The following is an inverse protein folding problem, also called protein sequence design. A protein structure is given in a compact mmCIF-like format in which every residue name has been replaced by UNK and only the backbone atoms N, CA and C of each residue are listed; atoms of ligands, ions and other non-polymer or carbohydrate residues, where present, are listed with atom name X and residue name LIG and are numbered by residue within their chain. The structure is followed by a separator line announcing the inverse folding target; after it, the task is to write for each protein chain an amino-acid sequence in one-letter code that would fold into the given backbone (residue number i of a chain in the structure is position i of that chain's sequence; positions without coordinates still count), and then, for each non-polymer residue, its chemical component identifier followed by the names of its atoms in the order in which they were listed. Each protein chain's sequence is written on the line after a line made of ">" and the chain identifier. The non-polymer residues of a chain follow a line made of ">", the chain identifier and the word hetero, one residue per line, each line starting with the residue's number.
data_IF_470825529698
#
_entry.id   IF_470825529698
#
_cell.length_a   1.000
_cell.length_b   1.000
_cell.length_c   1.000
_cell.angle_alpha   90.00
_cell.angle_beta   90.00
_cell.angle_gamma   90.00
#
_symmetry.space_group_name_H-M   'P 1'
#
loop_
_entity.id
_entity.type
_entity.pdbx_description
1 polymer ?
#
# COMPACT_ATOMS: atom_id res chain seq x y z
N UNK A 1 -10.70 2.31 40.74
CA UNK A 1 -11.03 1.45 39.54
C UNK A 1 -10.06 1.98 38.68
N UNK A 2 -9.59 1.70 38.05
CA UNK A 2 -8.38 2.21 37.55
C UNK A 2 -9.11 2.11 35.34
N UNK A 3 -9.16 2.94 35.48
CA UNK A 3 -9.91 3.07 33.72
C UNK A 3 -8.49 2.91 32.71
N UNK A 4 -8.12 1.56 32.42
CA UNK A 4 -7.38 1.51 31.13
C UNK A 4 -7.69 2.11 29.74
N UNK A 5 -7.45 2.86 29.14
CA UNK A 5 -7.79 3.63 28.08
C UNK A 5 -7.44 2.77 26.93
N UNK A 6 -8.45 1.73 27.06
CA UNK A 6 -8.11 1.02 25.30
C UNK A 6 -8.06 1.98 24.32
N UNK A 7 -7.05 2.22 24.05
CA UNK A 7 -6.59 3.00 22.40
C UNK A 7 -7.14 1.90 21.68
N UNK A 8 -8.22 2.32 20.75
CA UNK A 8 -8.66 1.58 19.36
C UNK A 8 -7.53 1.86 18.76
N UNK A 9 -6.70 1.45 18.33
CA UNK A 9 -5.72 2.07 17.13
C UNK A 9 -5.54 0.62 16.49
N UNK A 10 -5.47 1.09 15.14
CA UNK A 10 -5.08 -0.11 14.40
C UNK A 10 -3.72 -0.31 14.89
N UNK A 11 -3.30 -1.44 15.18
CA UNK A 11 -1.68 -1.54 15.13
C UNK A 11 -1.04 -1.02 14.10
N UNK A 12 -0.63 -0.14 13.93
CA UNK A 12 -0.11 0.80 12.93
C UNK A 12 1.36 -0.33 12.54
N UNK A 13 1.47 -1.01 13.18
CA UNK A 13 2.98 -2.04 12.48
C UNK A 13 2.48 -2.88 11.68
N UNK A 14 1.55 -3.12 11.34
CA UNK A 14 0.52 -4.37 10.78
C UNK A 14 0.67 -4.18 9.15
N UNK A 15 0.95 -2.75 8.62
CA UNK A 15 1.67 -2.44 7.41
C UNK A 15 2.45 -2.42 7.15
N UNK A 16 3.47 -2.87 8.25
CA UNK A 16 5.11 -2.88 7.96
C UNK A 16 5.45 -4.34 7.76
N UNK A 17 4.31 -5.46 8.02
CA UNK A 17 4.42 -6.63 8.13
C UNK A 17 3.24 -7.08 6.69
N UNK A 18 2.78 -6.17 5.67
CA UNK A 18 2.83 -6.12 4.60
C UNK A 18 3.76 -6.69 3.61
N UNK A 19 3.57 -7.94 2.78
CA UNK A 19 4.83 -7.50 1.30
C UNK A 19 4.63 -6.75 0.80
N UNK A 20 5.48 -6.65 -0.33
CA UNK A 20 5.45 -5.37 -1.30
C UNK A 20 4.16 -5.83 -2.27
N UNK A 21 3.26 -4.44 -2.83
CA UNK A 21 2.40 -4.51 -3.47
C UNK A 21 2.85 -5.04 -4.53
N UNK A 22 1.73 -5.94 -5.59
CA UNK A 22 2.07 -6.66 -6.48
C UNK A 22 2.27 -5.62 -7.57
N UNK A 23 2.22 -4.78 -8.18
CA UNK A 23 2.65 -3.83 -9.08
C UNK A 23 4.52 -3.38 -8.70
N UNK A 24 4.66 -3.41 -7.64
CA UNK A 24 6.10 -3.58 -7.72
C UNK A 24 7.28 -4.78 -7.79
N UNK A 25 6.09 -6.19 -7.65
CA UNK A 25 6.87 -7.20 -7.99
C UNK A 25 7.28 -7.47 -9.25
N UNK A 26 5.63 -6.90 -9.93
CA UNK A 26 5.68 -7.29 -11.78
C UNK A 26 6.78 -6.22 -12.10
N UNK A 27 6.87 -5.24 -11.83
CA UNK A 27 7.99 -3.95 -12.48
C UNK A 27 9.11 -4.62 -12.31
N UNK A 28 10.07 -5.73 -11.81
CA UNK A 28 11.02 -6.56 -11.71
C UNK A 28 10.99 -7.68 -12.26
N UNK A 29 9.82 -7.84 -12.77
CA UNK A 29 9.37 -8.99 -14.11
C UNK A 29 8.82 -8.87 -15.57
N UNK A 30 8.58 -7.95 -15.54
CA UNK A 30 7.38 -6.91 -16.93
C UNK A 30 8.95 -6.13 -17.43
N UNK A 31 10.36 -6.76 -17.51
CA UNK A 31 11.27 -5.81 -18.49
C UNK A 31 11.75 -6.68 -19.48
N UNK A 32 11.13 -7.20 -20.17
CA UNK A 32 11.50 -8.14 -21.53
C UNK A 32 11.74 -7.12 -22.58
N UNK A 33 12.58 -6.24 -23.16
CA UNK A 33 12.39 -5.41 -24.47
C UNK A 33 11.10 -6.06 -25.03
N UNK A 34 10.53 -4.88 -25.04
CA UNK A 34 8.84 -4.92 -26.53
C UNK A 34 7.53 -5.70 -24.92
N UNK A 35 8.08 -5.79 -24.09
CA UNK A 35 6.57 -5.98 -23.40
C UNK A 35 5.71 -4.90 -23.29
N UNK A 36 6.30 -3.66 -23.06
CA UNK A 36 5.43 -2.51 -23.21
C UNK A 36 5.74 -2.09 -21.38
N UNK A 37 4.37 -1.15 -21.19
CA UNK A 37 4.30 -0.67 -19.66
C UNK A 37 3.05 -1.91 -18.84
N UNK A 38 3.62 -2.03 -17.28
CA UNK A 38 2.99 -2.53 -16.50
C UNK A 38 1.07 -1.68 -17.28
N UNK A 39 0.30 -2.65 -17.15
CA UNK A 39 -1.20 -1.98 -17.30
C UNK A 39 -1.62 -1.92 -15.67
N UNK A 40 -1.93 -3.43 -14.72
CA UNK A 40 -2.03 -3.37 -13.81
C UNK A 40 -1.70 -5.01 -13.16
N UNK A 41 -1.29 -5.57 -11.70
CA UNK A 41 -1.15 -6.53 -11.05
C UNK A 41 -1.78 -6.80 -9.87
N UNK A 42 -1.77 -7.91 -9.60
CA UNK A 42 -2.59 -8.52 -8.50
C UNK A 42 -2.18 -9.39 -7.66
N UNK A 43 -2.08 -9.84 -6.26
CA UNK A 43 -2.00 -10.69 -5.74
C UNK A 43 -3.37 -12.28 -5.53
N UNK A 44 -3.15 -13.21 -5.54
CA UNK A 44 -4.64 -14.03 -5.49
C UNK A 44 -3.97 -15.46 -4.64
N UNK A 45 -4.60 -15.73 -3.68
CA UNK A 45 -4.18 -17.18 -3.02
C UNK A 45 -4.99 -18.18 -3.49
N UNK A 46 -6.52 -17.73 -3.48
CA UNK A 46 -7.81 -19.07 -3.36
C UNK A 46 -8.08 -18.53 -4.79
N UNK A 47 -8.65 -19.57 -5.33
CA UNK A 47 -10.06 -19.59 -6.47
C UNK A 47 -10.82 -20.39 -6.56
N UNK A 48 -11.94 -20.01 -6.83
CA UNK A 48 -13.53 -21.01 -7.19
C UNK A 48 -13.24 -21.42 -8.58
N UNK A 49 -14.71 -22.00 -8.87
CA UNK A 49 -14.66 -22.34 -10.48
C UNK A 49 -16.19 -22.87 -10.30
N UNK A 50 -16.69 -21.74 -11.45
CA UNK A 50 -18.50 -21.93 -12.12
C UNK A 50 -17.97 -22.21 -13.02
N UNK A 51 -18.29 -23.91 -13.21
CA UNK A 51 -17.76 -24.08 -14.28
C UNK A 51 -19.00 -25.79 -14.59
N UNK A 52 -19.53 -26.03 -15.57
CA UNK A 52 -20.35 -27.53 -15.20
C UNK A 52 -19.51 -28.56 -15.37
N UNK A 53 -19.75 -29.27 -14.25
CA UNK A 53 -19.55 -30.80 -14.06
C UNK A 53 -17.99 -30.56 -13.47
N UNK A 54 -17.49 -29.11 -12.76
CA UNK A 54 -16.03 -28.90 -11.99
C UNK A 54 -16.54 -29.02 -10.81
N UNK A 55 -16.43 -28.93 -10.00
CA UNK A 55 -15.94 -29.15 -8.25
C UNK A 55 -15.42 -27.94 -7.25
N UNK A 56 -15.81 -27.28 -7.01
CA UNK A 56 -15.01 -26.35 -6.29
C UNK A 56 -13.71 -26.83 -5.12
N UNK A 57 -12.90 -26.47 -5.18
CA UNK A 57 -11.79 -26.89 -4.39
C UNK A 57 -11.61 -26.38 -3.06
N UNK A 58 -12.54 -24.99 -2.78
CA UNK A 58 -12.18 -24.48 -1.73
C UNK A 58 -12.71 -24.93 -0.24
N UNK A 59 -11.86 -24.56 0.33
CA UNK A 59 -12.78 -25.37 1.69
C UNK A 59 -13.79 -24.51 1.76
N UNK A 60 -14.37 -25.21 3.12
CA UNK A 60 -15.82 -24.44 3.02
C UNK A 60 -15.31 -23.48 4.47
N UNK A 61 -15.58 -22.13 4.04
CA UNK A 61 -15.58 -20.92 4.51
C UNK A 61 -14.27 -20.14 4.32
N UNK A 62 -14.05 -20.11 3.00
CA UNK A 62 -12.81 -19.83 2.50
C UNK A 62 -13.35 -18.91 1.35
N UNK A 63 -13.11 -17.60 1.23
CA UNK A 63 -13.93 -16.55 0.70
C UNK A 63 -12.62 -16.36 -0.71
N UNK A 64 -13.04 -16.61 -2.19
CA UNK A 64 -12.02 -16.83 -3.27
C UNK A 64 -11.33 -15.69 -3.70
N UNK A 65 -10.37 -15.27 -4.41
CA UNK A 65 -9.70 -13.98 -4.53
C UNK A 65 -10.45 -13.88 -6.25
N UNK A 66 -10.58 -14.75 -6.76
CA UNK A 66 -10.93 -15.21 -8.15
C UNK A 66 -11.80 -16.21 -8.18
N UNK A 67 -12.86 -16.11 -9.71
CA UNK A 67 -13.81 -17.02 -9.64
C UNK A 67 -13.53 -17.41 -11.12
N UNK A 68 -13.12 -18.37 -11.53
CA UNK A 68 -13.36 -18.97 -13.11
C UNK A 68 -14.26 -20.02 -13.80
N UNK A 69 -14.85 -19.08 -14.24
CA UNK A 69 -15.93 -19.25 -15.32
C UNK A 69 -16.22 -19.84 -16.63
N UNK A 70 -16.94 -20.30 -17.06
CA UNK A 70 -17.04 -20.98 -18.75
C UNK A 70 -18.22 -22.10 -18.77
N UNK A 71 -18.19 -22.28 -20.37
CA UNK A 71 -19.50 -23.02 -20.69
C UNK A 71 -18.90 -24.89 -20.46
N UNK A 72 -17.76 -25.23 -20.39
CA UNK A 72 -16.90 -26.32 -20.20
C UNK A 72 -16.17 -26.44 -19.53
N UNK A 73 -15.89 -27.71 -19.04
CA UNK A 73 -14.23 -27.95 -18.22
C UNK A 73 -12.88 -28.07 -19.14
N UNK A 74 -13.05 -27.72 -20.15
CA UNK A 74 -12.17 -27.53 -20.97
C UNK A 74 -11.89 -26.24 -21.97
N UNK A 75 -12.40 -25.13 -21.21
CA UNK A 75 -12.49 -23.67 -21.82
C UNK A 75 -11.27 -23.10 -21.32
N UNK A 76 -11.05 -22.02 -22.23
CA UNK A 76 -9.51 -21.64 -22.35
C UNK A 76 -9.62 -21.35 -20.53
N UNK A 77 -9.92 -20.40 -19.40
CA UNK A 77 -10.02 -19.70 -18.69
C UNK A 77 -9.81 -20.68 -17.47
N UNK A 78 -10.45 -22.20 -17.33
CA UNK A 78 -9.80 -23.35 -16.99
C UNK A 78 -8.66 -24.22 -16.96
N UNK A 79 -8.17 -24.26 -18.35
CA UNK A 79 -6.58 -24.59 -18.71
C UNK A 79 -5.45 -23.76 -18.15
N UNK A 80 -5.89 -22.29 -18.43
CA UNK A 80 -4.94 -21.46 -17.60
C UNK A 80 -4.59 -21.46 -15.91
N UNK A 81 -5.19 -22.10 -15.17
CA UNK A 81 -5.68 -22.28 -14.14
C UNK A 81 -5.72 -23.42 -12.91
N UNK A 82 -5.55 -24.29 -13.76
CA UNK A 82 -5.96 -25.90 -13.49
C UNK A 82 -4.45 -26.32 -12.41
N UNK A 83 -3.73 -26.01 -13.24
CA UNK A 83 -1.96 -26.56 -12.37
C UNK A 83 -1.83 -25.97 -11.46
N UNK A 84 -2.54 -24.96 -11.02
CA UNK A 84 -2.56 -23.75 -9.78
C UNK A 84 -2.61 -24.52 -8.30
N UNK A 85 -1.59 -24.56 -7.54
CA UNK A 85 -1.89 -25.22 -6.46
C UNK A 85 -2.54 -24.39 -5.58
N UNK A 86 -3.90 -24.75 -4.33
CA UNK A 86 -3.70 -23.70 -3.56
C UNK A 86 -3.12 -23.62 -2.69
N UNK A 87 -3.17 -22.14 -1.99
CA UNK A 87 -2.79 -22.02 -0.56
C UNK A 87 -1.51 -21.11 -0.72
N UNK A 88 -0.84 -20.99 -2.43
CA UNK A 88 0.08 -20.46 -2.66
C UNK A 88 -0.35 -19.09 -3.31
N UNK A 89 0.21 -18.08 -2.70
CA UNK A 89 0.23 -16.29 -3.49
C UNK A 89 0.97 -16.96 -4.88
N UNK A 90 -0.27 -16.16 -5.73
CA UNK A 90 0.12 -15.99 -7.09
C UNK A 90 0.08 -14.35 -7.54
N UNK A 91 0.66 -14.27 -8.41
CA UNK A 91 1.09 -12.80 -8.91
C UNK A 91 0.66 -12.56 -10.44
N UNK A 92 -0.56 -12.05 -10.71
CA UNK A 92 -1.06 -12.08 -12.42
C UNK A 92 -0.71 -10.70 -12.57
N UNK A 93 -0.42 -10.52 -13.69
CA UNK A 93 0.42 -9.13 -14.02
C UNK A 93 0.13 -8.82 -15.88
N UNK A 94 -0.91 -7.81 -15.91
CA UNK A 94 -1.51 -7.64 -17.07
C UNK A 94 -0.39 -6.32 -17.80
N UNK A 95 0.12 -6.67 -19.36
CA UNK A 95 0.86 -6.02 -20.25
C UNK A 95 -0.25 -5.56 -21.50
N UNK A 96 0.03 -4.62 -22.32
CA UNK A 96 -0.62 -4.68 -23.43
C UNK A 96 -0.04 -5.95 -24.48
N UNK A 97 0.80 -6.73 -24.41
CA UNK A 97 1.05 -7.90 -24.86
C UNK A 97 0.55 -9.61 -24.27
N UNK A 98 0.21 -9.33 -23.18
CA UNK A 98 -0.08 -10.63 -22.06
C UNK A 98 -0.93 -10.62 -20.88
N UNK A 99 -1.79 -11.56 -20.33
CA UNK A 99 -1.49 -11.33 -18.50
C UNK A 99 -0.99 -12.67 -18.89
N UNK A 100 0.08 -12.67 -17.60
CA UNK A 100 1.22 -13.19 -17.00
C UNK A 100 0.45 -13.95 -15.56
N UNK A 101 0.59 -14.98 -15.51
CA UNK A 101 0.73 -15.58 -13.77
C UNK A 101 1.59 -16.66 -13.44
N UNK A 102 2.75 -15.79 -12.39
CA UNK A 102 3.57 -16.68 -11.39
C UNK A 102 2.73 -16.93 -10.43
N UNK A 103 3.20 -17.78 -9.52
CA UNK A 103 3.28 -18.56 -8.25
C UNK A 103 4.83 -17.88 -7.31
N UNK A 104 4.53 -17.81 -6.27
CA UNK A 104 5.37 -17.99 -5.41
C UNK A 104 5.99 -19.13 -5.30
N UNK A 105 7.55 -19.48 -5.30
CA UNK A 105 8.48 -20.70 -4.79
C UNK A 105 8.77 -20.53 -3.40
N UNK A 106 8.09 -21.64 -3.12
CA UNK A 106 8.51 -21.93 -1.54
C UNK A 106 9.84 -22.27 -1.23
N UNK A 107 10.29 -21.32 -0.16
CA UNK A 107 11.54 -22.06 0.09
C UNK A 107 12.08 -23.11 0.61
N UNK A 108 13.48 -23.49 -0.14
CA UNK A 108 13.36 -24.99 0.02
C UNK A 108 13.90 -25.22 1.66
N UNK A 109 12.86 -25.82 1.97
CA UNK A 109 13.55 -26.81 3.47
C UNK A 109 14.60 -27.00 3.60
N UNK A 110 15.37 -26.22 4.73
CA UNK A 110 16.74 -26.47 5.46
C UNK A 110 16.93 -28.09 4.66
N UNK A 111 17.87 -28.68 4.31
CA UNK A 111 18.07 -30.08 3.99
C UNK A 111 18.39 -30.60 5.57
N UNK A 112 18.13 -31.56 6.35
CA UNK A 112 18.27 -32.09 7.10
C UNK A 112 19.87 -33.08 7.53
N UNK A 113 20.40 -32.18 8.08
CA UNK A 113 22.35 -31.77 7.86
C UNK A 113 22.41 -33.79 8.25
N UNK A 114 22.58 -34.45 6.97
CA UNK A 114 23.18 -35.95 7.52
C UNK A 114 24.72 -35.76 7.33
N UNK A 115 24.96 -35.81 8.48
CA UNK A 115 26.70 -35.66 8.69
C UNK A 115 27.23 -35.00 9.34
N UNK A 116 27.28 -35.11 10.92
CA UNK A 116 28.04 -34.59 11.94
C UNK A 116 29.13 -35.04 12.05
N UNK A 117 30.32 -33.76 11.79
CA UNK A 117 32.18 -33.67 11.82
C UNK A 117 31.98 -32.56 12.85
N UNK A 118 32.93 -32.44 13.39
CA UNK A 118 33.30 -31.38 14.58
C UNK A 118 33.64 -30.31 14.07
N UNK A 119 33.44 -29.33 12.52
CA UNK A 119 32.93 -28.57 12.31
C UNK A 119 31.43 -27.89 12.31
N UNK A 120 30.62 -29.00 12.13
CA UNK A 120 29.36 -28.37 12.60
C UNK A 120 29.05 -27.88 13.74
N UNK A 121 30.25 -28.25 14.55
CA UNK A 121 29.93 -28.14 16.32
C UNK A 121 30.04 -26.30 16.33
N UNK A 122 31.48 -26.20 15.40
CA UNK A 122 31.32 -24.83 15.10
C UNK A 122 30.89 -23.65 14.39
N UNK A 123 29.65 -24.30 13.33
CA UNK A 123 29.31 -24.09 12.61
C UNK A 123 27.72 -23.86 13.49
N UNK A 124 26.79 -24.52 14.55
CA UNK A 124 26.40 -24.78 15.07
C UNK A 124 26.44 -23.60 16.24
N UNK A 125 27.68 -23.22 17.04
CA UNK A 125 27.99 -22.20 17.33
C UNK A 125 27.76 -20.94 16.83
N UNK A 126 28.30 -20.75 15.97
CA UNK A 126 28.04 -19.61 14.73
C UNK A 126 26.19 -19.08 14.63
N UNK A 127 25.53 -20.37 14.26
CA UNK A 127 24.21 -20.23 13.96
C UNK A 127 23.30 -19.51 15.53
N UNK A 128 23.92 -20.15 16.60
CA UNK A 128 23.55 -19.99 17.81
C UNK A 128 23.85 -18.34 18.43
N UNK A 129 24.71 -17.75 17.75
CA UNK A 129 24.98 -16.69 18.23
C UNK A 129 24.78 -15.50 16.59
N UNK A 130 24.42 -16.34 15.78
CA UNK A 130 23.13 -15.73 14.69
C UNK A 130 21.75 -15.56 14.85
N UNK A 131 21.01 -16.97 15.25
CA UNK A 131 20.19 -16.82 15.51
C UNK A 131 20.00 -15.45 17.02
N UNK A 132 20.57 -15.96 18.20
CA UNK A 132 20.88 -14.42 18.89
C UNK A 132 20.88 -13.40 18.92
N UNK A 133 21.64 -13.34 17.68
CA UNK A 133 22.22 -11.74 17.14
C UNK A 133 20.57 -11.41 16.52
N UNK A 134 19.91 -12.24 15.79
CA UNK A 134 18.61 -12.00 14.94
C UNK A 134 17.28 -11.84 16.45
N UNK A 135 17.49 -12.61 17.31
CA UNK A 135 16.19 -12.35 18.49
C UNK A 135 16.19 -11.23 19.02
N UNK A 136 17.02 -9.80 18.89
CA UNK A 136 17.26 -9.29 18.72
C UNK A 136 16.71 -7.63 17.97
N UNK A 137 16.59 -8.08 16.84
CA UNK A 137 15.83 -7.47 15.87
C UNK A 137 14.40 -7.33 15.53
N UNK A 138 13.44 -6.37 15.42
CA UNK A 138 12.07 -6.70 15.24
C UNK A 138 12.03 -7.55 14.09
N UNK A 139 10.93 -7.92 14.27
CA UNK A 139 10.18 -8.47 12.85
C UNK A 139 8.66 -7.88 12.95
N UNK A 140 8.61 -7.72 11.35
CA UNK A 140 7.08 -7.28 10.90
C UNK A 140 6.46 -8.47 9.35
N UNK A 141 5.89 -9.27 10.39
CA UNK A 141 5.44 -10.32 9.31
C UNK A 141 7.26 -11.02 8.91
N UNK A 142 7.20 -11.20 7.43
CA UNK A 142 8.42 -11.70 6.72
C UNK A 142 9.74 -10.48 6.64
N UNK A 143 9.59 -9.44 7.03
CA UNK A 143 10.40 -8.20 6.74
C UNK A 143 11.15 -7.87 8.32
N UNK A 144 12.08 -7.49 8.37
CA UNK A 144 13.04 -7.84 9.54
C UNK A 144 13.45 -5.68 9.50
N UNK A 145 13.66 -5.52 10.73
CA UNK A 145 14.06 -4.14 11.04
C UNK A 145 15.43 -3.84 10.32
N UNK A 146 16.08 -2.55 9.80
CA UNK A 146 16.96 -2.38 8.99
C UNK A 146 17.64 -3.08 7.96
N UNK A 147 16.10 -4.77 7.36
CA UNK A 147 16.47 -4.72 6.41
C UNK A 147 15.45 -4.18 4.61
N UNK A 148 16.17 -4.00 3.62
CA UNK A 148 15.37 -3.67 2.76
C UNK A 148 13.98 -5.04 2.67
N UNK A 149 12.89 -4.00 2.35
CA UNK A 149 11.58 -5.12 2.14
C UNK A 149 12.16 -5.91 0.95
N UNK A 150 12.50 -7.44 0.87
CA UNK A 150 12.48 -8.30 -0.20
C UNK A 150 11.71 -8.82 -1.27
N UNK A 151 12.26 -8.73 -2.60
CA UNK A 151 10.98 -9.05 -3.56
C UNK A 151 10.98 -10.89 -3.09
N UNK A 152 9.50 -10.97 -3.61
CA UNK A 152 9.36 -12.67 -3.45
C UNK A 152 10.26 -13.60 -4.31
N UNK A 153 10.72 -14.32 -4.50
CA UNK A 153 11.34 -14.96 -5.80
C UNK A 153 9.99 -15.85 -6.19
N UNK A 154 9.28 -15.65 -7.57
CA UNK A 154 8.28 -15.79 -8.45
C UNK A 154 8.92 -16.65 -9.71
N UNK A 155 7.98 -17.61 -10.10
CA UNK A 155 7.96 -18.55 -11.17
C UNK A 155 7.12 -19.15 -12.09
N UNK A 156 7.13 -18.54 -13.13
CA UNK A 156 5.72 -18.62 -14.54
C UNK A 156 5.13 -20.06 -14.17
N UNK A 157 3.84 -19.41 -14.27
CA UNK A 157 3.08 -20.79 -13.76
C UNK A 157 2.27 -20.75 -15.28
N UNK A 158 1.37 -19.88 -15.82
CA UNK A 158 0.63 -19.34 -17.16
C UNK A 158 0.54 -18.29 -17.58
N UNK A 159 0.53 -18.28 -19.17
CA UNK A 159 0.55 -16.90 -20.29
C UNK A 159 -1.07 -16.91 -20.75
N UNK A 160 -1.82 -16.00 -20.92
CA UNK A 160 -2.64 -15.69 -21.49
C UNK A 160 -2.32 -14.47 -22.52
N UNK A 161 -2.24 -14.65 -23.78
CA UNK A 161 -2.02 -14.03 -24.86
C UNK A 161 -2.77 -12.93 -25.08
N UNK A 162 -2.65 -11.53 -25.33
CA UNK A 162 -3.41 -10.45 -25.61
C UNK A 162 -4.86 -10.79 -26.76
N UNK A 163 -3.70 -11.93 -27.63
CA UNK A 163 -5.17 -11.94 -28.80
C UNK A 163 -6.26 -13.25 -28.75
N UNK A 164 -6.15 -13.59 -27.25
CA UNK A 164 -7.39 -14.44 -26.51
C UNK A 164 -7.74 -13.67 -25.14
N UNK A 165 -7.83 -12.56 -24.97
CA UNK A 165 -8.58 -11.55 -24.08
C UNK A 165 -9.48 -11.26 -24.92
N UNK A 166 -10.71 -10.83 -25.14
CA UNK A 166 -11.64 -10.18 -25.54
C UNK A 166 -12.04 -9.07 -25.05
N UNK A 167 -12.07 -8.31 -23.52
CA UNK A 167 -11.75 -7.40 -22.79
C UNK A 167 -12.09 -7.64 -21.50
N UNK A 168 -11.99 -6.48 -20.75
CA UNK A 168 -12.24 -6.34 -19.33
C UNK A 168 -13.76 -5.17 -19.08
N UNK A 169 -14.57 -5.90 -18.51
CA UNK A 169 -15.55 -4.87 -17.85
C UNK A 169 -15.75 -5.16 -16.60
N UNK A 170 -16.53 -3.86 -15.82
CA UNK A 170 -17.06 -4.30 -14.17
C UNK A 170 -18.26 -5.16 -14.53
N UNK A 171 -18.36 -6.32 -13.85
CA UNK A 171 -19.51 -7.27 -13.93
C UNK A 171 -19.79 -7.41 -12.66
N UNK A 172 -20.83 -7.89 -11.98
CA UNK A 172 -21.50 -8.49 -10.67
C UNK A 172 -20.92 -9.96 -10.10
N UNK A 173 -20.94 -10.38 -9.04
CA UNK A 173 -21.44 -11.41 -7.95
C UNK A 173 -22.44 -11.43 -6.77
N UNK A 174 -23.75 -11.47 -6.86
CA UNK A 174 -24.81 -10.68 -6.49
C UNK A 174 -24.59 -9.38 -6.28
N UNK A 175 -24.54 -8.65 -4.92
CA UNK A 175 -24.21 -7.39 -4.68
C UNK A 175 -22.55 -6.90 -4.79
N UNK A 176 -21.93 -7.99 -5.11
CA UNK A 176 -20.27 -7.45 -5.01
C UNK A 176 -19.82 -7.30 -6.38
N UNK A 177 -19.17 -5.93 -6.96
CA UNK A 177 -18.44 -5.48 -8.09
C UNK A 177 -17.28 -6.59 -8.14
N UNK A 178 -16.91 -6.73 -9.70
CA UNK A 178 -16.11 -7.41 -9.82
C UNK A 178 -15.11 -6.71 -10.82
N UNK A 179 -14.30 -7.06 -10.71
CA UNK A 179 -13.01 -6.94 -12.03
C UNK A 179 -13.10 -8.23 -13.53
N UNK A 180 -14.02 -7.99 -14.48
CA UNK A 180 -14.01 -9.64 -15.13
C UNK A 180 -13.38 -9.27 -16.46
N UNK A 181 -12.49 -10.51 -16.31
CA UNK A 181 -11.67 -10.81 -17.50
C UNK A 181 -12.63 -11.70 -18.59
N UNK A 182 -12.71 -11.40 -19.55
CA UNK A 182 -13.91 -12.30 -20.53
C UNK A 182 -12.63 -12.85 -21.79
N UNK A 183 -12.39 -14.29 -22.25
CA UNK A 183 -11.56 -14.59 -23.23
C UNK A 183 -12.55 -15.16 -24.49
N UNK A 184 -12.05 -15.23 -25.57
CA UNK A 184 -12.73 -15.71 -26.90
C UNK A 184 -12.98 -16.56 -27.04
N UNK A 185 -13.45 -17.52 -26.17
CA UNK A 185 -14.13 -18.78 -26.10
C UNK A 185 -15.65 -18.59 -25.54
N UNK A 186 -15.50 -17.11 -24.54
CA UNK A 186 -16.82 -17.32 -23.80
C UNK A 186 -16.80 -17.41 -22.12
N UNK A 187 -15.15 -17.68 -22.28
CA UNK A 187 -14.52 -18.03 -20.71
C UNK A 187 -14.11 -16.74 -20.23
N UNK A 188 -14.17 -17.04 -18.59
CA UNK A 188 -13.43 -16.14 -18.33
C UNK A 188 -12.99 -16.20 -16.73
N UNK A 189 -12.64 -14.83 -16.16
CA UNK A 189 -12.19 -14.97 -14.51
C UNK A 189 -12.66 -13.11 -14.25
N UNK A 190 -13.11 -13.66 -12.63
CA UNK A 190 -13.73 -12.51 -12.12
C UNK A 190 -12.68 -12.40 -11.07
N UNK A 191 -12.49 -11.37 -11.00
CA UNK A 191 -11.36 -10.87 -9.89
C UNK A 191 -12.40 -10.09 -8.70
N UNK A 192 -11.74 -11.15 -7.38
CA UNK A 192 -12.43 -10.20 -6.28
C UNK A 192 -11.96 -9.98 -5.35
N UNK A 193 -9.97 -9.22 -5.79
CA UNK A 193 -8.82 -8.91 -5.14
C UNK A 193 -9.08 -7.55 -4.27
N UNK A 194 -9.90 -8.08 -2.87
CA UNK A 194 -10.19 -6.47 -2.32
C UNK A 194 -11.27 -5.30 -3.25
N UNK A 195 -11.24 -5.68 -4.16
CA UNK A 195 -11.98 -4.27 -4.73
C UNK A 195 -13.31 -4.32 -4.01
N UNK A 196 -13.90 -3.68 -3.43
CA UNK A 196 -14.85 -3.38 -2.53
C UNK A 196 -15.84 -2.46 -3.35
N UNK A 197 -15.30 -1.78 -3.65
CA UNK A 197 -16.24 -0.98 -4.87
C UNK A 197 -16.30 -0.72 -6.40
N UNK A 198 -17.69 0.06 -7.07
CA UNK A 198 -17.65 -0.37 -8.48
C UNK A 198 -16.49 0.81 -9.17
N UNK A 199 -16.18 1.92 -8.68
CA UNK A 199 -15.02 2.80 -9.06
C UNK A 199 -13.46 2.51 -8.48
N UNK A 200 -13.36 1.25 -7.78
CA UNK A 200 -12.04 0.63 -7.72
C UNK A 200 -12.15 -0.26 -9.13
N UNK A 201 -13.30 -0.95 -9.57
CA UNK A 201 -13.58 -2.05 -11.02
C UNK A 201 -13.11 -1.21 -11.56
N UNK A 202 -14.06 0.00 -11.90
CA UNK A 202 -13.72 1.18 -13.26
C UNK A 202 -12.46 1.60 -13.45
N UNK A 203 -11.70 1.81 -12.33
CA UNK A 203 -10.10 2.47 -12.35
C UNK A 203 -9.17 1.10 -12.51
N UNK A 204 -9.71 -0.08 -12.46
CA UNK A 204 -9.02 -1.28 -12.76
C UNK A 204 -9.12 -1.43 -14.36
N UNK A 205 -10.27 -1.66 -14.84
CA UNK A 205 -10.48 -1.52 -16.44
C UNK A 205 -10.28 -0.75 -17.04
N UNK A 206 -9.98 0.72 -17.04
CA UNK A 206 -9.65 1.97 -17.72
C UNK A 206 -8.07 1.74 -17.45
N UNK A 207 -7.06 1.12 -16.48
CA UNK A 207 -5.80 0.32 -16.79
C UNK A 207 -5.80 -0.76 -17.41
N UNK A 208 -6.56 -1.43 -17.75
CA UNK A 208 -6.41 -2.75 -18.65
C UNK A 208 -6.86 -2.26 -20.04
N UNK A 209 -7.45 -1.15 -20.14
CA UNK A 209 -7.63 -0.74 -21.64
C UNK A 209 -6.50 0.58 -21.82
N UNK A 210 -5.84 0.82 -20.80
CA UNK A 210 -4.36 1.56 -21.29
C UNK A 210 -5.18 3.37 -21.15
N UNK A 211 -6.32 3.34 -20.33
CA UNK A 211 -6.02 4.57 -20.35
C UNK A 211 -6.23 4.94 -18.92
N UNK A 212 -6.13 6.42 -18.79
CA UNK A 212 -5.78 7.03 -17.29
C UNK A 212 -7.12 6.88 -16.67
N UNK A 213 -6.87 6.75 -15.40
CA UNK A 213 -7.62 6.66 -14.10
C UNK A 213 -8.95 7.49 -14.07
N UNK A 214 -10.14 7.29 -13.28
CA UNK A 214 -11.17 7.77 -13.09
C UNK A 214 -10.52 8.27 -11.24
N UNK A 215 -11.40 8.84 -10.99
CA UNK A 215 -11.15 9.50 -9.05
C UNK A 215 -12.31 8.35 -8.44
N UNK A 216 -11.81 8.21 -7.18
CA UNK A 216 -12.42 7.30 -6.23
C UNK A 216 -14.40 7.79 -6.07
N UNK A 217 -14.57 7.14 -6.36
CA UNK A 217 -16.72 7.29 -5.56
C UNK A 217 -16.28 7.80 -3.83
N UNK A 218 -17.27 8.07 -3.52
CA UNK A 218 -17.17 8.13 -1.77
C UNK A 218 -17.73 7.67 -1.02
N UNK A 219 -17.96 5.82 -1.07
CA UNK A 219 -18.44 5.13 -0.26
C UNK A 219 -17.87 3.97 0.19
N UNK A 220 -18.08 3.93 1.41
CA UNK A 220 -17.76 2.67 1.81
C UNK A 220 -18.15 3.55 4.18
N UNK A 221 -19.17 2.52 4.09
CA UNK A 221 -19.89 2.80 5.57
C UNK A 221 -19.06 2.72 6.63
N UNK A 222 -17.99 1.62 6.48
CA UNK A 222 -17.06 1.46 7.76
C UNK A 222 -16.18 2.85 7.38
N UNK A 223 -15.12 3.12 6.43
CA UNK A 223 -14.77 4.46 6.32
C UNK A 223 -15.25 5.63 7.06
N UNK A 224 -16.67 5.94 6.43
CA UNK A 224 -17.53 6.69 7.15
C UNK A 224 -17.66 7.05 8.70
N UNK A 225 -17.98 5.71 9.38
CA UNK A 225 -17.76 5.68 11.05
C UNK A 225 -16.12 6.12 11.25
N UNK A 226 -15.01 5.86 10.70
CA UNK A 226 -13.64 6.07 10.85
C UNK A 226 -13.26 7.40 10.54
N UNK A 227 -13.98 8.08 9.52
CA UNK A 227 -14.00 9.49 9.27
C UNK A 227 -14.41 10.51 10.38
N UNK A 228 -15.66 9.70 10.71
CA UNK A 228 -16.10 10.76 11.83
C UNK A 228 -15.39 10.56 13.08
N UNK A 229 -14.86 9.57 13.70
CA UNK A 229 -13.91 9.14 14.63
C UNK A 229 -12.80 10.12 14.43
N UNK A 230 -12.36 10.09 13.50
CA UNK A 230 -11.09 10.81 13.29
C UNK A 230 -11.24 12.37 12.99
N UNK A 231 -12.64 12.71 12.68
CA UNK A 231 -13.32 14.48 12.67
C UNK A 231 -13.09 14.80 14.08
N UNK A 232 -14.04 13.59 14.85
CA UNK A 232 -14.39 14.63 16.37
C UNK A 232 -12.69 14.49 17.12
N UNK A 233 -12.06 13.65 16.85
CA UNK A 233 -10.49 13.48 17.72
C UNK A 233 -9.77 14.71 17.12
N UNK A 234 -9.72 15.21 15.61
CA UNK A 234 -9.31 16.15 15.26
C UNK A 234 -9.92 18.04 15.99
N UNK A 235 -11.48 18.01 16.03
CA UNK A 235 -12.13 19.01 16.84
C UNK A 235 -11.47 19.22 18.01
N UNK A 236 -10.36 18.39 18.49
CA UNK A 236 -9.68 18.90 19.77
C UNK A 236 -8.16 19.05 18.95
N UNK A 237 -7.94 19.50 18.46
CA UNK A 237 -6.11 19.41 17.73
C UNK A 237 -6.73 21.06 17.13
N UNK A 238 -7.79 21.56 17.11
CA UNK A 238 -7.59 22.88 16.20
C UNK A 238 -8.31 23.73 17.14
N UNK A 239 -7.96 25.30 16.86
CA UNK A 239 -7.95 26.25 17.40
C UNK A 239 -9.68 26.79 17.56
N UNK A 240 -9.92 27.24 18.75
CA UNK A 240 -11.47 27.73 19.36
C UNK A 240 -12.14 28.18 17.55
N UNK A 241 -13.24 28.28 17.10
CA UNK A 241 -13.72 28.78 15.76
C UNK A 241 -13.07 27.67 14.76
N UNK A 242 -12.09 27.16 14.69
CA UNK A 242 -11.41 26.71 13.25
C UNK A 242 -12.68 25.27 12.94
N UNK A 243 -12.78 25.32 11.58
CA UNK A 243 -13.73 24.26 11.43
C UNK A 243 -12.59 23.01 10.38
N UNK A 244 -12.57 21.86 10.94
CA UNK A 244 -11.97 20.80 10.69
C UNK A 244 -12.43 20.41 8.92
N UNK A 245 -11.79 20.47 8.09
CA UNK A 245 -12.17 19.90 6.60
C UNK A 245 -11.33 18.55 6.65
N UNK A 246 -10.21 18.34 6.89
CA UNK A 246 -9.68 16.97 6.69
C UNK A 246 -8.63 16.62 8.00
N UNK A 247 -8.82 15.84 8.91
CA UNK A 247 -7.95 14.91 9.37
C UNK A 247 -7.34 13.52 9.12
N UNK A 248 -6.21 13.27 9.15
CA UNK A 248 -5.45 12.50 9.01
C UNK A 248 -5.33 11.21 9.89
N UNK A 249 -5.30 10.19 9.43
CA UNK A 249 -4.38 9.12 10.82
C UNK A 249 -2.87 9.31 11.14
N UNK A 250 -2.67 8.51 11.75
CA UNK A 250 -1.28 7.95 12.12
C UNK A 250 -0.65 7.34 11.07
N UNK A 251 -0.09 7.94 9.93
CA UNK A 251 0.40 6.83 9.02
C UNK A 251 2.17 6.71 9.15
N UNK A 252 2.13 5.54 9.83
CA UNK A 252 3.35 5.22 10.04
C UNK A 252 4.42 4.77 8.91
N UNK A 253 5.42 5.29 8.34
CA UNK A 253 6.47 4.96 7.05
C UNK A 253 7.22 5.87 7.02
N UNK A 254 8.20 5.82 5.97
CA UNK A 254 8.95 6.79 5.09
C UNK A 254 8.59 7.67 4.69
N UNK A 255 9.04 9.14 4.46
CA UNK A 255 9.04 9.73 3.25
C UNK A 255 9.67 9.42 1.99
N UNK A 256 9.21 9.52 1.05
CA UNK A 256 10.45 9.94 -0.38
C UNK A 256 10.12 11.22 -0.82
N UNK A 257 11.06 11.76 -1.25
CA UNK A 257 11.04 12.97 -1.92
C UNK A 257 11.47 12.97 -3.40
N UNK A 258 11.09 13.52 -4.19
CA UNK A 258 11.60 13.84 -5.30
C UNK A 258 11.76 15.51 -5.73
N UNK A 259 13.26 15.68 -5.71
CA UNK A 259 13.50 17.03 -5.65
C UNK A 259 13.99 17.53 -7.12
N UNK A 260 13.59 17.93 -7.81
CA UNK A 260 13.80 18.12 -9.56
C UNK A 260 14.78 16.79 -9.99
N UNK A 261 15.75 16.25 -10.38
CA UNK A 261 16.24 15.05 -10.59
C UNK A 261 16.81 14.39 -9.53
N UNK A 262 16.88 14.33 -8.04
CA UNK A 262 17.05 13.60 -7.14
C UNK A 262 16.15 12.88 -6.37
N UNK A 263 16.11 12.26 -6.35
CA UNK A 263 15.52 11.38 -5.39
C UNK A 263 16.05 10.89 -4.32
N UNK A 264 14.85 11.01 -3.24
CA UNK A 264 15.74 10.33 -1.39
C UNK A 264 14.12 9.75 -1.16
N UNK A 265 14.59 8.54 -0.64
CA UNK A 265 14.25 7.27 -0.16
C UNK A 265 15.38 6.71 0.50
N UNK A 266 14.77 6.55 1.89
CA UNK A 266 14.21 7.42 2.68
C UNK A 266 14.95 8.88 2.28
N UNK A 267 13.62 9.85 2.63
CA UNK A 267 14.18 11.27 2.95
C UNK A 267 14.44 11.30 4.66
N UNK A 268 15.46 12.04 4.03
CA UNK A 268 16.32 12.98 5.68
C UNK A 268 15.58 14.31 5.71
N UNK A 269 15.27 15.17 6.81
CA UNK A 269 15.02 16.39 6.65
C UNK A 269 16.35 17.40 6.67
N UNK A 270 16.05 18.75 5.64
CA UNK A 270 16.67 19.39 4.91
C UNK A 270 16.84 20.77 5.93
N UNK A 271 15.62 21.12 6.24
CA UNK A 271 15.47 22.56 7.28
C UNK A 271 15.43 22.34 8.98
N UNK A 272 15.26 22.81 9.98
CA UNK A 272 16.09 22.64 11.00
C UNK A 272 14.53 22.04 11.83
N UNK A 273 15.08 21.17 12.50
CA UNK A 273 13.90 20.47 13.65
C UNK A 273 13.94 20.28 14.43
N UNK A 274 12.17 20.58 15.12
CA UNK A 274 12.35 21.11 17.01
C UNK A 274 13.14 19.40 17.64
N UNK A 275 13.38 19.55 18.94
CA UNK A 275 13.88 18.63 19.09
C UNK A 275 13.10 17.79 19.62
N UNK A 276 13.04 15.88 19.50
CA UNK A 276 12.11 15.34 19.74
C UNK A 276 12.71 13.65 20.84
N UNK A 277 12.27 13.33 21.69
CA UNK A 277 12.03 12.51 22.53
C UNK A 277 11.66 10.86 21.20
N UNK A 278 12.00 10.68 20.41
CA UNK A 278 11.96 9.25 19.93
C UNK A 278 12.67 7.77 20.06
N UNK A 279 12.40 7.09 20.58
CA UNK A 279 13.36 5.86 20.60
C UNK A 279 14.22 5.78 18.69
N UNK A 280 15.08 4.40 19.06
CA UNK A 280 15.60 4.45 17.61
C UNK A 280 14.85 3.97 16.63
N UNK A 281 14.75 4.39 15.46
CA UNK A 281 13.95 3.75 14.81
C UNK A 281 13.65 2.33 14.06
N UNK A 282 13.17 1.70 14.19
CA UNK A 282 13.34 -0.12 13.87
C UNK A 282 12.45 -0.73 12.86
N UNK A 283 12.19 0.28 11.89
CA UNK A 283 11.53 -0.11 10.71
C UNK A 283 12.59 -0.98 9.71
N UNK A 284 11.72 -2.15 8.94
CA UNK A 284 12.10 -2.48 7.43
C UNK A 284 12.72 -1.36 6.50
N UNK A 285 13.80 -1.37 6.47
CA UNK A 285 14.04 -0.29 5.26
C UNK A 285 13.11 -0.45 4.02
N UNK A 286 12.96 0.86 2.75
CA UNK A 286 11.98 0.52 1.64
C UNK A 286 12.86 -0.44 0.76
N UNK A 287 12.29 -1.22 -0.06
CA UNK A 287 13.12 -1.86 -1.71
C UNK A 287 13.64 -0.93 -1.95
N UNK A 288 14.97 -1.66 -2.86
CA UNK A 288 15.64 -1.27 -3.85
C UNK A 288 14.52 -0.61 -5.11
N UNK A 289 13.48 -1.48 -5.02
CA UNK A 289 12.72 -0.99 -6.55
C UNK A 289 11.75 0.32 -6.46
N UNK A 290 11.90 0.54 -5.11
CA UNK A 290 11.20 2.43 -4.50
C UNK A 290 12.10 3.04 -4.40
N UNK A 291 13.32 2.90 -5.24
CA UNK A 291 14.23 3.87 -6.09
C UNK A 291 13.96 4.71 -7.05
N UNK A 292 12.46 4.08 -7.79
CA UNK A 292 11.79 4.89 -9.02
C UNK A 292 10.68 6.00 -8.50
N UNK A 293 10.72 6.50 -9.26
CA UNK A 293 9.49 7.44 -9.05
C UNK A 293 7.81 6.97 -8.33
N UNK A 294 7.40 5.48 -9.33
CA UNK A 294 6.25 5.01 -9.19
C UNK A 294 6.52 4.04 -8.20
N UNK A 295 7.86 3.11 -7.60
CA UNK A 295 7.93 1.86 -6.17
C UNK A 295 6.98 1.95 -5.82
N UNK A 296 7.19 3.45 -4.83
CA UNK A 296 6.81 3.49 -3.73
C UNK A 296 5.34 3.23 -3.22
N UNK A 297 4.74 3.34 -3.88
CA UNK A 297 2.91 3.33 -4.16
C UNK A 297 2.49 1.68 -3.52
N UNK A 298 3.47 0.62 -3.49
CA UNK A 298 3.86 -0.54 -3.19
C UNK A 298 4.79 -0.80 -2.12
N UNK A 299 5.52 -0.17 -1.72
CA UNK A 299 6.64 -0.08 -0.94
C UNK A 299 5.36 -0.42 0.34
N UNK A 300 5.10 -1.23 1.33
CA UNK A 300 4.67 -1.22 3.14
C UNK A 300 5.34 -0.09 3.56
N UNK A 301 6.59 0.31 3.69
CA UNK A 301 7.44 1.25 4.60
C UNK A 301 7.42 2.76 3.90
N UNK A 302 6.38 3.17 2.77
CA UNK A 302 6.80 4.56 2.20
C UNK A 302 4.98 5.22 2.78
N UNK A 303 4.81 5.87 4.09
CA UNK A 303 3.73 6.46 3.62
C UNK A 303 3.37 7.59 2.91
N UNK A 304 4.60 8.41 2.60
CA UNK A 304 4.73 9.78 2.20
C UNK A 304 5.36 10.09 1.13
N UNK A 305 4.71 10.26 0.02
CA UNK A 305 5.47 10.91 -1.37
C UNK A 305 5.28 12.72 -1.61
N UNK A 306 6.65 13.30 -2.09
CA UNK A 306 6.83 14.39 -1.77
C UNK A 306 7.29 14.62 -3.34
N UNK A 307 6.54 15.64 -4.36
CA UNK A 307 7.19 16.12 -5.42
C UNK A 307 7.50 17.63 -5.52
N UNK A 308 9.03 17.98 -6.14
CA UNK A 308 9.18 19.87 -5.74
C UNK A 308 10.18 19.79 -6.63
N UNK A 309 10.85 20.73 -7.41
CA UNK A 309 11.67 21.55 -7.88
C UNK A 309 12.64 21.38 -6.96
N UNK A 310 12.66 22.17 -5.90
CA UNK A 310 13.95 22.45 -4.91
C UNK A 310 13.15 22.07 -3.29
N UNK A 311 14.49 22.70 -2.32
CA UNK A 311 14.13 21.96 -1.13
C UNK A 311 13.30 22.84 -0.20
N UNK A 312 13.32 24.77 -0.71
CA UNK A 312 12.31 25.58 0.07
C UNK A 312 10.93 25.55 -0.46
N UNK A 313 10.30 24.28 -0.53
CA UNK A 313 8.42 24.36 -0.83
C UNK A 313 8.13 23.99 -0.08
N UNK A 314 6.97 24.60 0.42
CA UNK A 314 6.04 24.27 1.29
C UNK A 314 5.80 22.46 1.51
N UNK A 315 5.92 21.81 0.51
CA UNK A 315 5.46 20.00 0.66
C UNK A 315 6.63 19.59 1.07
N UNK A 316 8.23 20.08 0.80
CA UNK A 316 9.20 19.59 1.57
C UNK A 316 9.44 20.24 3.04
N UNK A 317 8.45 21.24 3.36
CA UNK A 317 8.67 21.33 4.64
C UNK A 317 8.07 20.40 5.41
N UNK A 318 6.74 19.99 4.93
CA UNK A 318 6.04 18.85 5.43
C UNK A 318 6.59 17.47 5.17
N UNK A 319 7.38 17.12 4.26
CA UNK A 319 8.02 15.99 4.40
C UNK A 319 9.72 15.66 5.65
N UNK A 320 9.91 17.49 5.63
CA UNK A 320 11.02 17.58 6.69
C UNK A 320 10.47 16.78 8.09
N UNK A 321 9.09 16.96 8.33
CA UNK A 321 8.62 17.10 9.61
C UNK A 321 8.01 15.77 9.46
N UNK A 322 7.48 15.02 8.68
CA UNK A 322 6.67 13.90 8.80
C UNK A 322 8.47 12.74 8.82
N UNK A 323 9.01 13.31 8.21
CA UNK A 323 10.37 12.06 8.24
C UNK A 323 11.12 12.01 9.52
N UNK A 324 11.19 13.40 10.26
CA UNK A 324 11.34 13.63 11.43
C UNK A 324 10.85 13.22 12.60
N UNK A 325 9.46 13.60 12.59
CA UNK A 325 8.30 12.94 13.18
C UNK A 325 8.39 11.01 13.13
N UNK A 326 8.41 10.61 12.11
CA UNK A 326 8.69 9.33 11.45
C UNK A 326 6.85 8.76 11.25
N UNK A 327 5.94 9.91 10.66
CA UNK A 327 4.52 9.16 10.62
C UNK A 327 4.03 9.59 11.82
N UNK A 328 4.23 9.99 12.65
CA UNK A 328 3.71 9.85 14.39
C UNK A 328 2.84 11.32 14.56
N UNK A 329 3.52 12.27 13.41
CA UNK A 329 2.39 13.47 13.25
C UNK A 329 1.42 13.27 12.26
N UNK A 330 0.10 13.74 12.93
CA UNK A 330 -1.54 13.99 12.23
C UNK A 330 -1.37 15.19 10.96
N UNK A 331 -1.70 14.63 10.13
CA UNK A 331 -1.89 15.92 9.29
C UNK A 331 -3.85 16.40 9.45
N UNK A 332 -3.76 17.96 9.80
CA UNK A 332 -4.86 18.08 9.98
C UNK A 332 -5.08 19.69 9.55
N UNK A 333 -6.03 19.54 8.38
CA UNK A 333 -6.77 20.55 7.38
C UNK A 333 -8.06 21.80 7.68
N UNK A 334 -8.09 22.44 7.71
CA UNK A 334 -8.91 23.69 8.26
C UNK A 334 -9.44 24.93 7.46
N UNK A 335 -9.75 25.58 8.05
CA UNK A 335 -10.29 26.60 6.75
C UNK A 335 -9.15 27.73 7.08
N UNK A 336 -8.73 27.46 8.01
CA UNK A 336 -7.68 28.91 8.15
C UNK A 336 -5.48 28.51 8.36
N UNK A 337 -5.92 26.92 8.48
CA UNK A 337 -4.69 26.31 8.10
C UNK A 337 -4.33 25.03 7.49
N UNK A 338 -3.64 24.66 7.31
CA UNK A 338 -2.63 22.95 7.58
C UNK A 338 -1.84 22.92 8.89
N UNK A 339 -1.69 21.57 9.30
CA UNK A 339 -1.12 21.59 10.59
C UNK A 339 -0.43 20.58 10.37
N UNK A 340 0.60 20.09 11.26
CA UNK A 340 1.07 18.63 11.34
C UNK A 340 0.93 18.66 12.83
N UNK A 341 0.03 18.05 13.21
CA UNK A 341 -0.31 17.98 14.92
C UNK A 341 0.83 16.73 15.51
N UNK A 342 1.73 17.05 16.73
CA UNK A 342 2.39 15.62 17.42
C UNK A 342 1.96 15.95 18.72
N UNK A 343 2.11 14.25 19.54
CA UNK A 343 1.56 14.55 21.10
C UNK A 343 2.39 15.56 21.54
N UNK A 344 2.03 16.55 22.18
CA UNK A 344 3.17 17.31 23.15
C UNK A 344 4.49 16.81 23.70
N UNK A 345 3.60 15.38 24.49
CA UNK A 345 5.32 14.44 25.42
C UNK A 345 6.00 14.11 24.43
N UNK A 346 6.13 14.05 23.37
CA UNK A 346 7.26 14.10 22.31
C UNK A 346 8.33 14.86 21.91
N UNK A 347 7.89 16.17 21.99
CA UNK A 347 8.89 17.19 22.58
C UNK A 347 9.96 17.17 23.06
N UNK A 348 11.21 17.66 23.14
CA UNK A 348 12.26 17.55 23.90
C UNK A 348 12.46 18.54 24.90
N UNK A 349 11.15 19.65 24.41
CA UNK A 349 11.16 20.66 25.51
C UNK A 349 9.31 21.21 25.80
N UNK A 350 8.44 20.04 26.44
CA UNK A 350 7.18 20.11 26.36
C UNK A 350 7.26 21.45 26.71
N UNK A 351 6.09 22.83 26.53
CA UNK A 351 5.51 23.38 27.02
C UNK A 351 4.66 23.07 28.21
N UNK A 352 4.49 24.13 29.63
CA UNK A 352 4.27 23.38 30.89
C UNK A 352 3.22 24.93 31.36
N UNK A 353 1.98 24.73 31.32
CA UNK A 353 1.29 23.51 31.05
C UNK A 353 0.57 23.61 29.66
N UNK A 354 1.13 22.28 28.99
CA UNK A 354 0.79 22.45 27.94
C UNK A 354 -0.34 21.64 27.27
N UNK A 355 -0.71 21.77 26.19
CA UNK A 355 -1.76 21.15 25.46
C UNK A 355 -1.46 19.20 24.91
N UNK A 356 -2.49 18.11 25.14
CA UNK A 356 -1.90 16.72 24.92
C UNK A 356 -1.28 16.73 23.60
N UNK A 357 -1.74 18.04 22.83
CA UNK A 357 -0.92 17.72 21.56
C UNK A 357 -0.53 19.66 21.06
N UNK A 358 0.31 19.25 20.02
CA UNK A 358 0.87 20.33 19.61
C UNK A 358 1.29 20.62 18.38
N UNK A 359 0.83 21.82 17.76
CA UNK A 359 1.07 22.07 16.05
C UNK A 359 2.93 21.95 16.39
N UNK A 360 3.63 21.08 14.98
CA UNK A 360 4.70 20.94 14.96
C UNK A 360 5.10 21.74 13.86
N UNK A 361 4.48 21.89 13.02
CA UNK A 361 4.23 22.54 11.52
C UNK A 361 3.25 23.34 11.56
N UNK A 362 3.20 24.19 10.94
CA UNK A 362 1.71 25.22 10.63
C UNK A 362 1.91 26.15 9.24
N UNK A 363 1.00 25.79 8.12
CA UNK A 363 0.92 26.82 7.06
C UNK A 363 0.08 27.24 6.75
N UNK A 364 -0.39 28.46 6.51
CA UNK A 364 -1.81 28.83 6.27
C UNK A 364 -2.47 28.48 5.34
N UNK A 365 -3.80 28.00 5.23
CA UNK A 365 -4.59 27.15 3.67
C UNK A 365 -4.68 28.14 2.54
N UNK A 366 -3.94 29.15 2.12
CA UNK A 366 -3.90 30.16 1.33
C UNK A 366 -2.42 29.39 0.52
N UNK A 367 -1.54 28.84 1.07
CA UNK A 367 -0.81 27.96 0.62
C UNK A 367 -0.99 26.63 -0.35
N UNK A 368 -2.42 26.19 -0.13
CA UNK A 368 -3.00 24.66 -0.34
C UNK A 368 -3.69 25.53 -1.68
N UNK A 369 -3.11 24.98 -2.86
CA UNK A 369 -4.22 25.03 -4.42
C UNK A 369 -5.36 24.52 -4.48
N UNK A 370 -4.96 23.03 -4.37
CA UNK A 370 -5.93 21.41 -4.27
C UNK A 370 -5.93 21.00 -3.58
N UNK A 371 -7.18 19.86 -2.83
CA UNK A 371 -7.10 18.95 -1.87
C UNK A 371 -8.08 17.67 -2.83
N UNK A 372 -7.26 17.00 -3.52
CA UNK A 372 -7.60 15.48 -4.05
C UNK A 372 -7.15 14.20 -3.49
N UNK A 373 -8.49 13.43 -3.51
CA UNK A 373 -8.68 12.45 -3.48
C UNK A 373 -8.07 11.17 -4.73
N UNK A 374 -7.28 10.75 -5.25
CA UNK A 374 -6.78 9.77 -6.34
C UNK A 374 -6.50 8.66 -6.13
N UNK A 375 -6.68 7.65 -7.29
CA UNK A 375 -6.17 6.02 -6.86
C UNK A 375 -5.19 6.92 -7.71
N UNK A 376 -3.89 5.50 -7.30
CA UNK A 376 -2.81 6.01 -7.77
C UNK A 376 -1.92 4.11 -7.71
N UNK A 377 -1.29 4.14 -8.95
CA UNK A 377 -0.52 2.75 -9.30
C UNK A 377 -0.87 1.85 -10.08
N UNK A 378 -0.13 0.84 -10.37
CA UNK A 378 -0.64 -0.27 -11.14
C UNK A 378 -1.37 -1.93 -10.07
N UNK A 379 -1.08 -1.59 -8.80
CA UNK A 379 -1.57 -2.72 -8.43
C UNK A 379 -3.14 -2.60 -8.29
N UNK A 380 -3.58 -3.83 -7.90
CA UNK A 380 -5.13 -4.34 -7.32
C UNK A 380 -4.89 -4.89 -6.05
N UNK A 381 -6.00 -4.35 -5.14
CA UNK A 381 -6.97 -3.40 -5.46
C UNK A 381 -6.08 -1.81 -5.43
N UNK A 382 -6.87 -0.84 -6.23
CA UNK A 382 -6.13 0.20 -6.31
C UNK A 382 -5.95 1.17 -5.13
N UNK A 383 -5.16 1.95 -4.87
CA UNK A 383 -4.36 2.29 -3.61
C UNK A 383 -5.31 3.70 -3.44
N UNK A 384 -6.19 4.25 -2.96
CA UNK A 384 -6.60 5.68 -2.69
C UNK A 384 -5.44 6.59 -1.80
N UNK A 385 -5.17 7.82 -2.51
CA UNK A 385 -4.18 8.67 -1.88
C UNK A 385 -5.08 9.61 -1.74
N UNK A 386 -4.10 10.43 -0.67
CA UNK A 386 -4.51 11.63 -0.42
C UNK A 386 -3.55 12.47 -1.18
N UNK A 387 -3.91 13.53 -2.32
CA UNK A 387 -2.76 14.66 -2.49
C UNK A 387 -3.51 16.13 -1.98
N UNK A 388 -1.90 16.84 -2.11
CA UNK A 388 -2.24 18.14 -1.42
C UNK A 388 -1.35 18.56 -2.38
N UNK A 389 -1.88 19.98 -3.61
CA UNK A 389 -1.17 20.56 -4.39
C UNK A 389 -0.74 22.25 -3.35
N UNK A 390 0.19 22.40 -3.42
CA UNK A 390 0.74 23.81 -3.22
C UNK A 390 0.54 25.08 -4.08
N UNK A 391 0.44 26.24 -4.03
CA UNK A 391 0.51 27.00 -5.02
C UNK A 391 2.18 27.37 -5.49
N UNK A 392 2.93 26.94 -4.45
CA UNK A 392 4.49 27.24 -5.04
C UNK A 392 4.84 26.00 -5.90
N UNK A 393 3.55 25.14 -6.29
CA UNK A 393 4.00 23.85 -7.48
C UNK A 393 4.34 22.38 -7.20
N UNK A 394 4.53 22.53 -5.60
CA UNK A 394 4.87 21.23 -5.16
C UNK A 394 3.47 20.32 -4.77
N UNK A 395 3.91 19.25 -4.48
CA UNK A 395 3.07 18.32 -4.34
C UNK A 395 2.98 17.64 -3.23
N UNK A 396 2.03 17.09 -2.09
CA UNK A 396 2.38 15.84 -1.24
C UNK A 396 1.49 14.75 -1.29
N UNK A 397 1.72 13.41 -1.90
CA UNK A 397 0.72 12.20 -1.71
C UNK A 397 1.11 11.64 -0.01
N UNK A 398 -0.16 11.33 0.04
CA UNK A 398 -0.08 10.45 1.27
C UNK A 398 -0.97 9.13 0.99
N UNK A 399 -0.32 7.50 2.29
CA UNK A 399 -1.36 7.19 1.83
C UNK A 399 -1.95 6.96 3.01
N UNK A 400 -3.17 7.76 2.81
CA UNK A 400 -4.62 7.47 4.11
C UNK A 400 -6.04 7.58 3.64
N UNK A 401 -6.23 6.26 3.42
CA UNK A 401 -7.66 5.91 3.00
C UNK A 401 -9.19 7.18 3.38
N UNK A 402 -8.38 7.56 4.33
CA UNK A 402 -9.83 8.15 5.11
C UNK A 402 -9.29 9.78 5.15
N UNK A 403 -8.47 10.00 4.98
CA UNK A 403 -8.17 11.55 4.82
C UNK A 403 -8.35 11.68 2.96
N UNK A 404 -8.33 10.56 2.34
CA UNK A 404 -8.53 10.30 1.10
C UNK A 404 -10.38 10.40 0.66
N UNK A 405 -10.99 9.81 1.44
CA UNK A 405 -12.45 9.99 1.21
C UNK A 405 -12.82 11.01 2.20
N UNK A 406 -12.41 11.86 2.91
CA UNK A 406 -12.62 13.15 3.45
C UNK A 406 -12.52 14.41 2.29
N UNK A 407 -11.60 13.97 1.57
CA UNK A 407 -11.04 14.71 0.53
C UNK A 407 -11.42 14.79 -0.88
N UNK A 408 -12.82 13.62 -1.06
CA UNK A 408 -13.40 13.21 -2.12
C UNK A 408 -15.04 14.05 -1.56
N UNK A 409 -15.16 14.15 -0.43
CA UNK A 409 -16.24 14.95 -0.09
C UNK A 409 -16.04 16.82 0.09
N UNK A 410 -14.78 16.73 0.25
CA UNK A 410 -14.46 18.35 -0.05
C UNK A 410 -14.28 18.98 -1.82
N UNK A 411 -13.92 18.23 -2.66
CA UNK A 411 -14.27 18.76 -3.86
C UNK A 411 -15.96 18.59 -4.61
N UNK A 412 -16.88 18.45 -3.62
CA UNK A 412 -18.30 18.37 -4.03
C UNK A 412 -18.99 19.81 -3.60
#
# INVERSE_FOLDING_TARGET
>A
MRVTSSTVGVNTTDFLADPLGPATVAGALVQQPGEGRLLWAAYTTAHDVDIPGVTSTLACDETPDLIVWGPARDCLAHRYVRDSSPGRRRLWTLTPQRLALHTEVAAPLPEPSQGASLLAKVAKLGRELAEKVNETRLRFGANVEDEPVALPTLEPLAEIPRSRIAGFEVAHRGDTPVLRLRLVDRSGIDFLVGMTDRDECEYAVGLANGEPSLRPGARAEWVAKLAEKSRKLAERLVRPGEQVLLAGTNNHGYVGVQLGRELRVPHAPLGVMPALNLTKLRWPRPAPTSQNPNGWLDDPTIAFWVQADHAGRDAVALADMLAHTRGVARLVLTRARLALVAATKLLATPPDPGPPMTSVLELPATRIRAVAAEYAGHSLPPKPLLRLDFTDGSTLRLRDPIAARQAALIGR
#
